data_IF_064819678099
#
_entry.id   IF_064819678099
#
_cell.length_a   1.000
_cell.length_b   1.000
_cell.length_c   1.000
_cell.angle_alpha   90.00
_cell.angle_beta   90.00
_cell.angle_gamma   90.00
#
_symmetry.space_group_name_H-M   'P 1'
#
loop_
_entity.id
_entity.type
_entity.pdbx_description
1 polymer ?
#
# COMPACT_ATOMS: atom_id res chain seq x y z
N UNK A 1 -14.49 5.67 14.45
CA UNK A 1 -15.17 6.34 13.32
C UNK A 1 -14.12 5.41 12.05
N UNK A 2 -12.98 5.58 12.06
CA UNK A 2 -12.06 5.06 10.74
C UNK A 2 -12.44 3.36 10.69
N UNK A 3 -12.63 2.79 11.41
CA UNK A 3 -12.93 1.11 10.94
C UNK A 3 -14.64 0.97 10.61
N UNK A 4 -15.45 1.88 11.13
CA UNK A 4 -17.19 1.91 11.22
C UNK A 4 -16.93 2.09 9.56
N UNK A 5 -16.63 3.08 9.26
CA UNK A 5 -16.23 4.07 7.98
C UNK A 5 -15.96 2.73 6.73
N UNK A 6 -14.79 1.98 6.78
CA UNK A 6 -14.07 1.21 6.09
C UNK A 6 -14.87 -0.34 5.84
N UNK A 7 -15.33 -0.49 7.04
CA UNK A 7 -16.18 -1.74 7.24
C UNK A 7 -17.66 -1.98 6.81
N UNK A 8 -18.24 0.03 7.45
CA UNK A 8 -19.26 0.02 6.56
C UNK A 8 -19.37 -0.16 4.60
N UNK A 9 -18.27 0.89 4.34
CA UNK A 9 -18.30 1.20 3.04
C UNK A 9 -17.97 -0.22 2.74
N UNK A 10 -16.87 -1.26 2.71
CA UNK A 10 -17.31 -2.62 2.25
C UNK A 10 -18.53 -3.24 2.01
N UNK A 11 -19.10 -3.40 3.52
CA UNK A 11 -20.28 -4.04 3.25
C UNK A 11 -21.45 -3.39 2.05
N UNK A 12 -21.58 -2.27 2.25
CA UNK A 12 -22.05 -1.19 1.08
C UNK A 12 -21.77 -1.84 -0.40
N UNK A 13 -20.67 -2.09 -0.68
CA UNK A 13 -20.22 -2.06 -1.91
C UNK A 13 -20.90 -3.76 -2.34
N UNK A 14 -20.81 -4.52 -1.42
CA UNK A 14 -21.47 -5.91 -1.61
C UNK A 14 -22.94 -5.56 -2.09
N UNK A 15 -23.45 -4.86 -1.60
CA UNK A 15 -25.22 -4.46 -1.64
C UNK A 15 -25.46 -3.81 -3.22
N UNK A 16 -24.76 -3.25 -3.75
CA UNK A 16 -24.93 -2.16 -4.69
C UNK A 16 -25.37 -3.22 -5.49
N UNK A 17 -26.38 -2.15 -6.03
CA UNK A 17 -27.77 -2.89 -7.53
C UNK A 17 -26.35 -2.40 -8.48
N UNK A 18 -27.19 -3.33 -9.48
CA UNK A 18 -26.45 -3.32 -11.00
C UNK A 18 -26.60 -1.73 -11.75
N UNK A 19 -25.68 -1.34 -12.78
CA UNK A 19 -26.57 -0.67 -13.91
C UNK A 19 -27.35 -0.80 -14.45
N UNK A 20 -27.93 -1.75 -14.94
CA UNK A 20 -28.79 -1.98 -15.60
C UNK A 20 -30.22 -1.48 -14.30
N UNK A 21 -30.43 -1.95 -13.28
CA UNK A 21 -31.23 -1.49 -12.32
C UNK A 21 -31.29 0.53 -11.99
N UNK A 22 -30.55 0.79 -11.93
CA UNK A 22 -30.44 1.98 -10.82
C UNK A 22 -29.09 3.10 -12.26
N UNK A 23 -28.93 2.97 -13.34
CA UNK A 23 -27.89 3.48 -14.22
C UNK A 23 -26.81 3.69 -13.22
N UNK A 24 -26.25 5.48 -13.85
CA UNK A 24 -24.95 5.94 -13.47
C UNK A 24 -24.83 6.09 -12.10
N UNK A 25 -25.93 6.20 -11.03
CA UNK A 25 -26.19 6.53 -9.53
C UNK A 25 -25.36 4.77 -9.40
N UNK A 26 -25.39 3.61 -9.56
CA UNK A 26 -24.21 2.68 -9.38
C UNK A 26 -22.69 2.68 -9.42
N UNK A 27 -22.75 3.84 -10.19
CA UNK A 27 -21.05 4.03 -10.24
C UNK A 27 -20.57 5.06 -9.43
N UNK A 28 -21.53 6.45 -9.28
CA UNK A 28 -21.60 7.03 -8.38
C UNK A 28 -21.26 7.01 -6.49
N UNK A 29 -22.24 5.46 -6.52
CA UNK A 29 -22.35 4.77 -5.38
C UNK A 29 -21.01 4.36 -4.91
N UNK A 30 -20.99 3.16 -5.81
CA UNK A 30 -19.56 2.64 -6.16
C UNK A 30 -17.99 3.78 -5.36
N UNK A 31 -18.63 4.95 -6.50
CA UNK A 31 -16.85 6.25 -6.17
C UNK A 31 -17.13 6.19 -4.74
N UNK A 32 -18.47 6.88 -4.09
CA UNK A 32 -18.97 7.52 -2.80
C UNK A 32 -18.60 6.07 -1.58
N UNK A 33 -18.62 4.87 -1.65
CA UNK A 33 -18.15 4.11 -0.80
C UNK A 33 -16.90 3.76 -0.76
N UNK A 34 -15.82 3.79 -2.02
CA UNK A 34 -14.58 4.11 -2.38
C UNK A 34 -13.74 5.03 -1.55
N UNK A 35 -14.26 6.31 -2.03
CA UNK A 35 -13.98 7.21 -1.30
C UNK A 35 -14.08 7.09 0.08
N UNK A 36 -15.22 6.80 0.78
CA UNK A 36 -15.44 6.35 1.87
C UNK A 36 -14.49 5.65 2.64
N UNK A 37 -13.88 4.56 2.10
CA UNK A 37 -13.08 3.09 2.40
C UNK A 37 -11.38 4.11 2.50
N UNK A 38 -10.78 4.74 0.93
CA UNK A 38 -10.03 5.58 1.37
C UNK A 38 -9.83 6.23 2.29
N UNK A 39 -10.78 7.13 3.12
CA UNK A 39 -10.70 8.34 4.58
C UNK A 39 -10.39 7.45 5.19
N UNK A 40 -11.05 6.42 5.28
CA UNK A 40 -10.80 5.47 6.91
C UNK A 40 -10.01 4.67 6.80
N UNK A 41 -8.94 4.47 5.27
CA UNK A 41 -7.67 3.76 5.74
C UNK A 41 -6.38 5.10 5.85
N UNK A 42 -6.51 5.99 5.34
CA UNK A 42 -6.07 7.02 6.07
C UNK A 42 -5.64 7.00 7.27
N UNK A 43 -7.31 7.21 7.96
CA UNK A 43 -6.84 7.27 9.96
C UNK A 43 -7.26 6.33 10.65
N UNK A 44 -6.81 5.27 9.61
CA UNK A 44 -6.39 4.00 10.62
C UNK A 44 -4.94 3.35 10.58
N UNK A 45 -4.63 3.16 9.34
CA UNK A 45 -3.07 2.36 9.20
C UNK A 45 -1.76 3.29 9.57
N UNK A 46 -1.80 4.43 9.04
CA UNK A 46 -0.21 5.09 9.04
C UNK A 46 -0.11 5.63 11.03
N UNK A 47 -1.55 5.95 10.91
CA UNK A 47 -1.17 6.15 12.85
C UNK A 47 -0.75 5.60 13.59
N UNK A 48 -1.17 4.08 13.28
CA UNK A 48 -0.67 3.03 14.44
C UNK A 48 0.46 2.44 14.07
N UNK A 49 1.18 2.36 12.54
CA UNK A 49 2.87 1.47 12.49
C UNK A 49 3.63 2.87 13.30
N UNK A 50 3.44 4.35 12.96
CA UNK A 50 4.04 4.88 13.82
C UNK A 50 4.17 5.13 15.51
N UNK A 51 2.78 4.81 15.91
CA UNK A 51 3.02 4.14 17.15
C UNK A 51 3.69 3.04 18.17
N UNK A 52 3.31 1.96 17.07
CA UNK A 52 4.49 0.69 16.92
C UNK A 52 5.60 1.10 17.19
N UNK A 53 6.37 2.18 16.06
CA UNK A 53 7.62 1.92 16.09
C UNK A 53 8.31 2.93 17.56
N UNK A 54 7.26 3.90 17.44
CA UNK A 54 7.61 4.81 18.79
C UNK A 54 8.13 4.22 20.40
N UNK A 55 7.44 3.36 20.48
CA UNK A 55 7.41 2.33 21.57
C UNK A 55 7.73 0.75 21.46
N UNK A 56 8.79 1.11 20.23
CA UNK A 56 9.36 -0.13 20.01
C UNK A 56 10.62 0.11 20.96
N UNK A 57 11.10 -1.68 22.03
CA UNK A 57 12.68 -1.44 22.11
C UNK A 57 13.67 -1.04 21.02
N UNK A 58 14.66 -0.54 21.27
CA UNK A 58 16.01 0.32 21.25
C UNK A 58 16.56 -1.21 19.82
N UNK A 59 17.01 -0.90 18.91
CA UNK A 59 17.52 -1.68 18.18
C UNK A 59 16.58 -2.65 17.38
N UNK A 60 15.16 -2.20 17.54
CA UNK A 60 14.45 -3.41 16.97
C UNK A 60 13.16 -2.81 16.35
N UNK A 61 13.32 -1.52 15.87
CA UNK A 61 12.20 -0.34 15.66
C UNK A 61 12.02 -0.76 13.90
N UNK A 62 12.81 -1.13 13.24
CA UNK A 62 11.77 -2.18 11.76
C UNK A 62 11.55 -3.50 11.93
N UNK A 63 11.62 -4.22 12.91
CA UNK A 63 11.02 -5.17 13.15
C UNK A 63 9.48 -5.01 13.81
N UNK A 64 9.18 -3.63 14.34
CA UNK A 64 7.77 -3.32 14.83
C UNK A 64 7.29 -2.58 13.78
N UNK A 65 7.72 -1.98 12.56
CA UNK A 65 7.43 -0.74 11.92
C UNK A 65 7.02 -2.02 10.58
N UNK A 66 7.43 -3.62 10.39
CA UNK A 66 7.37 -4.12 9.64
C UNK A 66 5.62 -4.91 9.88
N UNK A 67 4.95 -5.17 11.19
CA UNK A 67 4.49 -5.99 11.50
C UNK A 67 2.80 -5.43 10.96
N UNK A 68 2.87 -4.32 11.03
CA UNK A 68 1.47 -3.46 10.56
C UNK A 68 1.57 -3.96 8.92
N UNK A 69 2.18 -4.02 8.29
CA UNK A 69 2.40 -4.06 6.65
C UNK A 69 2.12 -5.46 5.91
N UNK A 70 2.49 -6.61 7.45
CA UNK A 70 2.18 -7.63 6.66
C UNK A 70 0.89 -8.11 6.34
N UNK A 71 -0.20 -6.90 6.74
CA UNK A 71 -1.76 -7.00 6.44
C UNK A 71 -2.34 -7.22 5.10
N UNK A 72 -1.50 -5.92 4.85
CA UNK A 72 -1.43 -5.91 3.11
C UNK A 72 -1.50 -7.40 2.38
N UNK A 73 -0.65 -8.21 2.08
CA UNK A 73 -0.04 -8.69 1.34
C UNK A 73 -0.91 -10.55 1.94
N UNK A 74 -0.95 -10.46 3.17
CA UNK A 74 -1.72 -11.55 3.55
C UNK A 74 -3.64 -11.65 2.99
N UNK A 75 -3.87 -10.15 3.21
CA UNK A 75 -5.31 -9.32 3.06
C UNK A 75 -5.34 -10.14 0.97
N UNK A 76 -3.85 -9.53 0.39
CA UNK A 76 -3.74 -9.65 -0.99
C UNK A 76 -4.22 -11.57 -1.30
N UNK A 77 -3.21 -12.28 -0.80
CA UNK A 77 -3.44 -13.46 -0.86
C UNK A 77 -4.83 -14.20 -0.35
N UNK A 78 -5.66 -14.18 0.79
CA UNK A 78 -7.02 -14.35 0.49
C UNK A 78 -7.78 -13.62 -0.06
N UNK A 79 -7.30 -12.21 -1.06
CA UNK A 79 -8.19 -12.29 -1.59
C UNK A 79 -8.59 -12.79 -3.10
N UNK A 80 -6.79 -12.62 -3.81
CA UNK A 80 -6.81 -13.65 -4.86
C UNK A 80 -6.95 -14.76 -5.16
N UNK A 81 -6.79 -15.48 -3.73
CA UNK A 81 -7.40 -16.88 -3.76
C UNK A 81 -8.78 -17.14 -3.99
N UNK A 82 -9.33 -16.22 -3.33
CA UNK A 82 -10.38 -16.50 -3.22
C UNK A 82 -11.37 -15.87 -4.78
N UNK A 83 -11.13 -14.77 -5.12
CA UNK A 83 -11.21 -14.48 -6.49
C UNK A 83 -11.02 -15.31 -7.67
N UNK A 84 -9.36 -16.39 -7.89
CA UNK A 84 -9.51 -17.23 -8.10
C UNK A 84 -10.43 -18.34 -8.40
N UNK A 85 -10.77 -18.55 -7.01
CA UNK A 85 -11.80 -20.13 -7.07
C UNK A 85 -13.36 -19.73 -7.75
N UNK A 86 -13.85 -18.32 -7.23
CA UNK A 86 -14.86 -17.87 -7.76
C UNK A 86 -14.81 -18.00 -9.10
N UNK A 87 -13.77 -17.73 -9.90
CA UNK A 87 -14.09 -17.13 -11.55
C UNK A 87 -13.93 -18.88 -12.22
N UNK A 88 -12.86 -19.59 -11.50
CA UNK A 88 -12.87 -20.85 -11.85
C UNK A 88 -14.00 -21.94 -11.41
N UNK A 89 -14.84 -21.58 -10.60
CA UNK A 89 -16.10 -22.84 -10.13
C UNK A 89 -17.10 -21.90 -10.62
N UNK A 90 -17.49 -20.94 -11.10
CA UNK A 90 -18.74 -20.16 -11.47
C UNK A 90 -18.85 -20.05 -13.20
N UNK A 91 -19.61 -19.96 -13.99
CA UNK A 91 -20.12 -19.74 -14.89
C UNK A 91 -19.72 -18.24 -15.02
N UNK A 92 -19.78 -17.32 -16.34
CA UNK A 92 -18.87 -16.20 -16.41
C UNK A 92 -20.64 -15.38 -15.99
N UNK A 93 -22.13 -16.18 -16.30
CA UNK A 93 -22.82 -14.89 -15.94
C UNK A 93 -22.95 -15.10 -14.39
N UNK A 94 -22.92 -16.26 -13.76
CA UNK A 94 -23.03 -16.20 -12.22
C UNK A 94 -22.12 -14.89 -11.87
N UNK A 95 -20.47 -15.06 -11.84
CA UNK A 95 -20.27 -14.67 -11.62
C UNK A 95 -19.82 -13.05 -11.73
N UNK A 96 -21.08 -12.89 -12.50
CA UNK A 96 -21.45 -11.41 -13.51
C UNK A 96 -22.23 -11.34 -12.28
N UNK A 97 -23.45 -11.75 -12.22
CA UNK A 97 -24.72 -11.43 -11.78
C UNK A 97 -24.10 -11.59 -9.81
N UNK A 98 -23.41 -12.08 -9.08
CA UNK A 98 -23.71 -12.32 -7.74
C UNK A 98 -21.67 -13.02 -7.43
N UNK A 99 -21.50 -13.48 -8.00
CA UNK A 99 -20.20 -14.26 -7.27
C UNK A 99 -19.04 -13.27 -7.04
N UNK A 100 -18.79 -11.87 -8.03
CA UNK A 100 -17.85 -10.90 -7.29
C UNK A 100 -18.49 -10.52 -5.87
N UNK A 101 -19.06 -10.15 -5.59
CA UNK A 101 -20.01 -9.60 -4.15
C UNK A 101 -19.82 -10.45 -3.14
N UNK A 102 -19.22 -11.70 -3.31
CA UNK A 102 -18.92 -13.00 -2.05
C UNK A 102 -17.41 -12.48 -1.33
N UNK A 103 -16.68 -12.02 -2.13
CA UNK A 103 -15.54 -11.70 -1.38
C UNK A 103 -15.14 -10.10 -0.48
N UNK A 104 -16.09 -9.47 -0.48
CA UNK A 104 -16.70 -8.28 0.10
C UNK A 104 -17.44 -8.41 1.45
N UNK A 105 -18.65 -9.18 1.49
CA UNK A 105 -18.73 -10.04 3.11
C UNK A 105 -17.61 -10.28 3.73
N UNK A 106 -16.71 -11.78 2.82
CA UNK A 106 -15.73 -12.40 3.98
C UNK A 106 -14.44 -11.07 4.19
N UNK A 107 -14.58 -10.16 3.33
CA UNK A 107 -13.49 -8.82 3.85
C UNK A 107 -14.39 -8.00 5.25
N UNK A 108 -15.81 -8.19 4.74
CA UNK A 108 -16.42 -7.47 6.72
C UNK A 108 -16.73 -7.96 7.54
N UNK A 109 -16.48 -9.35 7.07
CA UNK A 109 -16.38 -10.09 8.75
C UNK A 109 -14.79 -10.20 9.13
N UNK A 110 -13.69 -10.33 8.38
CA UNK A 110 -12.58 -9.72 8.66
C UNK A 110 -12.44 -8.76 9.63
N UNK A 111 -13.17 -7.41 8.71
CA UNK A 111 -13.00 -6.09 9.70
C UNK A 111 -13.95 -5.78 11.35
N UNK A 112 -15.40 -7.08 11.01
CA UNK A 112 -15.27 -7.15 11.97
C UNK A 112 -14.54 -7.42 13.28
N UNK A 113 -13.85 -8.92 13.13
CA UNK A 113 -12.97 -9.12 14.12
C UNK A 113 -11.90 -8.18 14.60
N UNK A 114 -11.31 -7.44 13.22
CA UNK A 114 -10.00 -5.79 13.38
C UNK A 114 -10.81 -5.08 13.92
N UNK A 115 -11.85 -4.85 14.11
CA UNK A 115 -12.90 -3.82 14.87
C UNK A 115 -12.56 -4.65 16.60
N UNK A 116 -12.85 -5.28 16.86
CA UNK A 116 -13.22 -5.81 18.10
C UNK A 116 -11.40 -6.37 18.45
N UNK A 117 -10.70 -6.78 18.10
CA UNK A 117 -8.99 -6.30 18.28
C UNK A 117 -8.93 -4.98 18.91
N UNK A 118 -9.00 -4.31 18.38
CA UNK A 118 -8.67 -2.75 17.99
C UNK A 118 -9.19 -2.16 19.35
N UNK A 119 -10.63 -2.33 19.45
CA UNK A 119 -11.93 -1.93 20.94
C UNK A 119 -10.75 -2.51 21.93
N UNK A 120 -10.25 -3.71 22.30
CA UNK A 120 -9.25 -4.48 23.08
C UNK A 120 -8.31 -3.54 23.00
N UNK A 121 -7.09 -2.99 22.20
CA UNK A 121 -5.91 -2.66 22.31
C UNK A 121 -6.33 -1.06 22.90
N UNK A 122 -7.17 -0.39 22.81
CA UNK A 122 -7.61 1.07 23.29
C UNK A 122 -8.14 0.73 24.58
N UNK A 123 -8.73 -0.32 25.07
CA UNK A 123 -8.97 -0.47 26.81
C UNK A 123 -7.28 -0.46 27.54
N UNK A 124 -6.37 -0.62 26.85
CA UNK A 124 -4.97 -0.59 28.01
C UNK A 124 -4.90 0.62 28.20
N UNK A 125 -4.35 0.04 29.95
CA UNK A 125 -3.76 1.51 31.13
C UNK A 125 -2.89 2.32 30.26
N UNK A 126 -1.70 1.21 28.68
CA UNK A 126 -0.91 1.97 29.13
C UNK A 126 -1.68 3.28 27.67
N UNK A 127 -2.49 2.99 27.08
CA UNK A 127 -2.87 3.82 25.80
C UNK A 127 -3.76 5.00 26.71
N UNK A 128 -4.52 4.80 27.49
CA UNK A 128 -4.97 5.75 28.53
C UNK A 128 -3.64 7.03 29.00
N UNK A 129 -2.96 6.86 29.41
CA UNK A 129 -1.30 7.02 29.90
C UNK A 129 -0.81 7.88 28.77
N UNK A 130 -0.76 7.66 27.73
CA UNK A 130 -0.50 8.20 26.74
C UNK A 130 -1.11 9.12 26.04
N UNK A 131 -2.58 9.00 25.67
CA UNK A 131 -3.59 9.93 25.86
C UNK A 131 -3.81 10.86 26.47
N UNK A 132 -3.76 10.92 27.74
CA UNK A 132 -3.65 11.26 29.10
C UNK A 132 -1.96 12.64 29.09
N UNK A 133 -0.61 12.16 28.90
CA UNK A 133 0.46 13.01 28.46
C UNK A 133 0.32 14.12 27.71
N UNK A 134 -0.71 13.98 26.26
CA UNK A 134 -1.16 14.95 25.26
C UNK A 134 -0.05 14.36 24.37
N UNK A 135 0.83 13.33 24.47
CA UNK A 135 2.05 13.26 23.02
C UNK A 135 0.89 13.04 21.91
N UNK A 136 -0.39 13.16 21.92
CA UNK A 136 -1.26 12.19 20.45
C UNK A 136 -1.98 13.06 20.18
N UNK A 137 -1.71 14.56 20.89
CA UNK A 137 -2.76 15.98 20.50
C UNK A 137 -2.42 16.07 19.02
N UNK A 138 -3.67 16.10 18.08
CA UNK A 138 -3.07 16.75 16.64
C UNK A 138 -3.27 18.00 16.65
N UNK A 139 -1.93 18.27 15.94
CA UNK A 139 -1.96 20.12 15.64
C UNK A 139 -2.83 19.77 14.90
N UNK A 140 -3.17 21.58 14.19
CA UNK A 140 -3.94 21.90 13.21
C UNK A 140 -3.34 21.47 11.88
N UNK A 141 -3.52 21.04 10.89
CA UNK A 141 -3.32 20.70 9.85
C UNK A 141 -2.63 21.91 9.19
N UNK A 142 -3.51 23.00 8.97
CA UNK A 142 -2.71 24.51 7.87
C UNK A 142 -1.39 24.79 9.06
N UNK A 143 -1.30 24.52 10.55
CA UNK A 143 -0.03 24.85 11.10
C UNK A 143 1.04 24.40 10.89
N UNK A 144 1.05 22.92 10.62
CA UNK A 144 1.43 21.53 10.27
C UNK A 144 2.26 21.88 8.94
N UNK A 145 1.32 22.62 8.28
CA UNK A 145 1.77 21.85 6.84
C UNK A 145 3.06 23.25 6.42
N UNK A 146 2.07 24.72 7.36
CA UNK A 146 3.16 25.54 6.76
C UNK A 146 4.18 25.68 7.29
N UNK A 147 4.84 25.11 8.82
CA UNK A 147 5.73 25.13 9.29
C UNK A 147 6.83 23.92 8.86
N UNK A 148 5.78 22.53 8.45
CA UNK A 148 6.50 21.38 8.29
C UNK A 148 6.71 20.81 6.46
N UNK A 149 6.70 21.99 5.70
CA UNK A 149 6.02 21.66 4.23
C UNK A 149 7.23 20.93 3.14
N UNK A 150 8.57 21.29 4.05
CA UNK A 150 9.82 20.34 3.36
C UNK A 150 9.77 19.24 3.92
N UNK A 151 9.61 18.33 5.43
CA UNK A 151 9.66 17.54 5.61
C UNK A 151 8.43 16.47 4.92
N UNK A 152 7.06 16.69 5.16
CA UNK A 152 6.00 16.80 3.94
C UNK A 152 6.50 15.95 3.29
N UNK A 153 7.10 17.03 1.89
CA UNK A 153 7.29 16.62 0.42
C UNK A 153 8.27 15.51 0.65
N UNK A 154 9.43 15.59 1.08
CA UNK A 154 10.49 14.61 1.10
C UNK A 154 9.57 13.03 1.81
N UNK A 155 9.00 13.02 3.06
CA UNK A 155 8.36 12.34 3.61
C UNK A 155 7.27 11.66 2.53
N UNK A 156 6.62 12.32 1.91
CA UNK A 156 5.61 12.22 0.72
C UNK A 156 6.70 11.12 -0.23
N UNK A 157 7.49 11.70 -0.63
CA UNK A 157 7.89 11.09 -2.02
C UNK A 157 9.17 10.10 -1.30
N UNK A 158 9.62 9.75 -0.22
CA UNK A 158 10.87 8.88 0.59
C UNK A 158 10.07 7.64 0.06
N UNK A 159 8.84 7.19 0.14
CA UNK A 159 8.55 5.68 -0.39
C UNK A 159 7.50 5.52 -1.20
N UNK A 160 7.99 6.30 -2.68
CA UNK A 160 6.89 6.65 -3.76
C UNK A 160 7.16 5.56 -4.44
N UNK A 161 8.92 4.68 -4.65
CA UNK A 161 9.05 3.86 -5.12
C UNK A 161 8.32 2.62 -5.03
N UNK A 162 8.02 2.72 -3.45
CA UNK A 162 7.40 1.55 -2.87
C UNK A 162 5.89 1.34 -3.39
N UNK A 163 5.74 2.69 -2.86
CA UNK A 163 3.54 2.61 -3.07
C UNK A 163 3.66 2.66 -4.79
N UNK A 164 4.69 3.20 -5.71
CA UNK A 164 3.98 3.02 -6.95
C UNK A 164 4.48 1.14 -7.14
N UNK A 165 5.37 0.54 -6.68
CA UNK A 165 6.19 -0.69 -7.29
C UNK A 165 4.66 -1.74 -6.50
N UNK A 166 4.02 -1.45 -5.58
CA UNK A 166 2.92 -1.85 -4.94
C UNK A 166 1.80 -2.35 -6.01
N UNK A 167 1.09 -1.03 -6.56
CA UNK A 167 0.48 -1.17 -7.36
C UNK A 167 0.56 -1.54 -9.08
N UNK A 168 1.81 -1.62 -9.26
CA UNK A 168 2.78 -2.45 -10.71
C UNK A 168 2.78 -3.44 -10.42
N UNK A 169 2.96 -4.03 -9.14
CA UNK A 169 2.57 -5.57 -9.29
C UNK A 169 1.70 -6.19 -8.95
N UNK A 170 0.70 -6.15 -8.54
CA UNK A 170 -0.89 -5.93 -8.12
C UNK A 170 -1.38 -5.94 -9.00
N UNK A 171 -2.32 -4.52 -9.21
CA UNK A 171 -3.46 -3.99 -10.37
C UNK A 171 -2.87 -4.11 -11.64
N UNK A 172 -1.80 -3.44 -12.16
CA UNK A 172 -1.26 -3.00 -13.30
C UNK A 172 -1.40 -4.65 -14.22
N UNK A 173 -0.22 -5.39 -13.37
CA UNK A 173 0.01 -6.33 -14.60
C UNK A 173 -1.28 -7.40 -14.26
N UNK A 174 -2.31 -7.59 -13.60
CA UNK A 174 -3.82 -8.47 -14.01
C UNK A 174 -4.33 -7.40 -14.27
N UNK A 175 -4.50 -5.92 -15.15
CA UNK A 175 -5.30 -5.29 -15.89
C UNK A 175 -4.47 -5.53 -17.39
N UNK A 176 -3.33 -5.51 -17.62
CA UNK A 176 -2.26 -5.67 -18.52
C UNK A 176 -2.79 -7.07 -19.45
N UNK A 177 -2.87 -8.23 -18.45
CA UNK A 177 -2.99 -9.60 -18.66
C UNK A 177 -4.49 -9.77 -19.54
N UNK A 178 -5.69 -9.40 -18.21
CA UNK A 178 -6.52 -9.55 -18.90
C UNK A 178 -7.36 -8.47 -19.85
N UNK A 179 -6.61 -7.11 -20.55
CA UNK A 179 -7.17 -6.47 -21.38
C UNK A 179 -6.21 -6.90 -22.73
N UNK A 180 -4.43 -7.39 -22.63
CA UNK A 180 -3.72 -7.43 -23.67
C UNK A 180 -2.84 -8.81 -24.21
N UNK A 181 -3.59 -9.71 -23.56
CA UNK A 181 -3.60 -11.55 -23.73
C UNK A 181 -4.51 -11.88 -24.00
N UNK A 182 -4.09 -13.55 -24.16
CA UNK A 182 -5.49 -14.53 -24.14
C UNK A 182 -5.34 -15.54 -23.03
N UNK A 183 -5.36 -14.84 -21.61
CA UNK A 183 -4.78 -15.50 -20.45
C UNK A 183 -5.72 -15.42 -19.32
N UNK A 184 -5.67 -16.30 -18.67
CA UNK A 184 -7.02 -16.39 -17.51
C UNK A 184 -6.80 -15.97 -16.83
N UNK A 185 -7.76 -14.57 -15.85
CA UNK A 185 -7.42 -13.69 -14.43
C UNK A 185 -7.20 -14.91 -13.83
N UNK A 186 -7.57 -16.07 -13.70
CA UNK A 186 -7.47 -17.18 -12.43
C UNK A 186 -5.95 -17.59 -12.62
N UNK A 187 -5.71 -17.75 -13.37
CA UNK A 187 -3.80 -18.17 -13.48
C UNK A 187 -3.46 -16.84 -12.84
N UNK A 188 -3.47 -15.88 -13.08
CA UNK A 188 -2.70 -14.46 -12.83
C UNK A 188 -2.73 -14.58 -11.41
N UNK A 189 -4.00 -14.46 -10.23
CA UNK A 189 -4.72 -14.69 -9.29
C UNK A 189 -3.78 -15.72 -8.36
N UNK A 190 -3.78 -17.13 -9.47
CA UNK A 190 -2.81 -17.93 -8.51
C UNK A 190 -1.01 -17.64 -8.52
N UNK A 191 -0.28 -16.45 -9.51
CA UNK A 191 0.59 -16.29 -9.71
C UNK A 191 0.27 -15.43 -7.90
N UNK A 192 -0.11 -14.34 -8.43
CA UNK A 192 -0.34 -13.19 -7.38
C UNK A 192 -0.15 -13.61 -6.38
N UNK A 193 -1.15 -15.05 -6.22
CA UNK A 193 -1.06 -15.53 -3.89
C UNK A 193 0.42 -16.05 -3.87
N UNK A 194 0.57 -16.94 -4.80
CA UNK A 194 2.69 -17.21 -5.06
C UNK A 194 3.18 -16.24 -4.52
N UNK A 195 3.22 -15.04 -5.13
CA UNK A 195 4.36 -14.13 -5.14
C UNK A 195 4.42 -13.09 -4.08
N UNK A 196 3.09 -12.65 -3.72
CA UNK A 196 2.30 -12.30 -2.57
C UNK A 196 3.08 -13.18 -0.83
N UNK A 197 3.40 -14.54 -1.42
CA UNK A 197 3.77 -15.04 -0.47
C UNK A 197 5.55 -14.62 -0.13
N UNK A 198 5.85 -14.72 -1.17
CA UNK A 198 7.35 -14.09 -1.04
C UNK A 198 6.91 -12.70 -0.54
N UNK A 199 6.33 -12.10 -0.83
CA UNK A 199 6.25 -10.58 -0.55
C UNK A 199 6.03 -10.79 1.30
N UNK A 200 5.35 -11.42 1.72
CA UNK A 200 5.19 -11.51 3.61
C UNK A 200 6.27 -12.21 3.87
N UNK A 201 7.24 -12.87 3.02
CA UNK A 201 8.98 -13.19 3.54
C UNK A 201 9.94 -11.95 3.60
N UNK A 202 9.53 -11.17 2.46
CA UNK A 202 10.34 -10.22 2.55
C UNK A 202 10.12 -9.11 3.15
N UNK A 203 8.55 -9.16 3.72
CA UNK A 203 8.70 -7.81 4.63
C UNK A 203 9.27 -8.41 5.90
N UNK A 204 9.03 -9.22 6.52
CA UNK A 204 9.76 -10.13 7.66
C UNK A 204 11.29 -9.97 7.11
N UNK A 205 12.04 -10.18 6.23
CA UNK A 205 13.34 -9.98 6.57
C UNK A 205 13.73 -8.45 6.03
N UNK A 206 12.36 -7.41 5.60
CA UNK A 206 12.88 -6.08 6.09
C UNK A 206 13.03 -5.69 7.51
N UNK A 207 12.40 -6.26 8.25
CA UNK A 207 12.49 -6.00 9.75
C UNK A 207 13.76 -6.17 10.27
N UNK A 208 14.57 -7.36 9.72
CA UNK A 208 15.46 -7.49 10.63
C UNK A 208 16.67 -6.96 9.93
N UNK A 209 16.64 -6.78 8.43
CA UNK A 209 17.80 -5.59 7.93
C UNK A 209 17.50 -4.21 8.16
N UNK A 210 16.40 -4.02 8.22
CA UNK A 210 16.38 -2.83 8.77
C UNK A 210 16.82 -2.12 10.05
N UNK A 211 16.64 -3.27 11.27
CA UNK A 211 17.54 -3.20 12.54
C UNK A 211 18.77 -3.08 12.30
N UNK A 212 19.64 -3.59 11.56
CA UNK A 212 20.79 -3.72 11.09
C UNK A 212 21.65 -2.17 10.56
N UNK A 213 20.67 -2.53 9.30
CA UNK A 213 21.62 -1.67 8.68
C UNK A 213 20.69 0.10 8.25
N UNK A 214 20.10 0.20 9.37
CA UNK A 214 18.30 1.22 9.24
C UNK A 214 17.59 1.39 8.29
N UNK A 215 16.50 1.85 8.53
CA UNK A 215 15.55 1.79 7.61
C UNK A 215 15.53 2.63 6.41
N UNK A 216 15.97 3.74 6.20
CA UNK A 216 16.54 4.82 5.39
C UNK A 216 17.19 4.04 4.45
N UNK A 217 18.59 3.56 5.14
CA UNK A 217 19.21 2.71 4.11
C UNK A 217 18.64 1.51 3.34
N UNK A 218 18.40 1.01 4.05
CA UNK A 218 17.34 -0.09 3.34
C UNK A 218 16.40 0.46 2.24
N UNK A 219 15.45 1.50 2.75
CA UNK A 219 14.52 2.15 1.09
C UNK A 219 15.54 2.69 0.70
N UNK A 220 16.85 3.41 0.52
CA UNK A 220 17.36 3.90 -0.63
C UNK A 220 18.18 2.63 -1.70
N UNK A 221 18.36 0.66 -0.68
CA UNK A 221 18.67 0.13 -1.31
C UNK A 221 17.88 -0.30 -2.19
N UNK A 222 16.87 -0.73 -1.73
CA UNK A 222 15.26 -1.15 -2.55
C UNK A 222 14.86 -0.10 -3.40
N UNK A 223 14.70 0.98 -3.30
CA UNK A 223 14.45 1.95 -4.89
C UNK A 223 15.79 2.01 -5.62
N UNK A 224 17.05 1.39 -5.20
CA UNK A 224 17.66 1.45 -6.42
C UNK A 224 17.49 0.13 -7.23
N UNK A 225 17.22 -0.80 -6.36
CA UNK A 225 16.86 -1.93 -6.89
C UNK A 225 15.43 -1.94 -7.71
N UNK A 226 14.91 -1.37 -7.17
CA UNK A 226 13.59 -1.16 -7.90
C UNK A 226 14.23 -0.55 -9.44
N UNK A 227 14.63 0.65 -9.41
CA UNK A 227 15.35 1.22 -10.55
C UNK A 227 16.33 0.38 -11.33
N UNK A 228 16.68 -0.53 -10.94
CA UNK A 228 17.25 -2.08 -11.88
C UNK A 228 15.96 -2.75 -12.57
N UNK A 229 15.08 -3.44 -11.64
CA UNK A 229 14.28 -3.82 -12.17
C UNK A 229 13.34 -3.30 -13.03
N UNK A 230 13.12 -2.27 -12.72
CA UNK A 230 12.21 -1.39 -13.94
C UNK A 230 12.83 -1.51 -15.40
N UNK A 231 14.04 -1.92 -15.70
CA UNK A 231 14.54 -2.12 -16.94
C UNK A 231 14.40 -3.47 -17.33
N UNK A 232 14.28 -4.18 -16.44
CA UNK A 232 14.02 -5.55 -17.22
C UNK A 232 12.44 -6.02 -16.71
N UNK A 233 11.44 -5.34 -15.95
CA UNK A 233 10.41 -5.79 -15.53
C UNK A 233 9.36 -6.19 -17.21
N UNK A 234 9.39 -4.76 -18.44
CA UNK A 234 9.01 -4.94 -19.39
C UNK A 234 9.17 -6.09 -19.80
N UNK A 235 10.00 -6.68 -20.05
CA UNK A 235 10.69 -8.05 -20.85
C UNK A 235 10.29 -8.83 -20.17
N UNK A 236 10.06 -9.07 -18.48
CA UNK A 236 9.61 -10.58 -17.79
C UNK A 236 8.29 -10.51 -17.91
N UNK A 237 7.45 -9.59 -17.89
CA UNK A 237 6.05 -9.51 -18.64
C UNK A 237 5.65 -9.84 -19.91
N UNK A 238 6.33 -9.27 -20.75
CA UNK A 238 6.00 -10.02 -22.12
C UNK A 238 6.64 -11.05 -22.54
N UNK A 239 8.02 -12.39 -21.42
CA UNK A 239 8.74 -13.69 -21.58
C UNK A 239 7.33 -14.65 -21.22
N UNK A 240 6.20 -14.44 -21.68
CA UNK A 240 5.35 -15.59 -21.41
C UNK A 240 4.99 -16.21 -20.09
N UNK A 241 4.84 -17.20 -20.04
CA UNK A 241 3.90 -17.70 -18.11
C UNK A 241 5.23 -17.41 -17.47
N UNK A 242 6.21 -18.43 -17.71
CA UNK A 242 7.80 -18.13 -16.66
C UNK A 242 8.08 -16.65 -16.32
N UNK A 243 8.23 -15.64 -17.76
CA UNK A 243 8.29 -14.45 -17.08
C UNK A 243 7.61 -13.72 -16.55
N UNK A 244 6.06 -13.76 -16.64
CA UNK A 244 5.45 -13.35 -15.98
C UNK A 244 5.29 -13.71 -14.36
N UNK A 245 5.50 -15.09 -14.11
CA UNK A 245 5.90 -15.73 -12.78
C UNK A 245 7.59 -14.85 -12.17
N UNK A 246 7.98 -15.14 -12.79
CA UNK A 246 9.28 -13.69 -12.34
C UNK A 246 9.32 -12.75 -12.19
N UNK A 247 9.00 -11.78 -12.65
CA UNK A 247 8.21 -10.95 -12.99
C UNK A 247 7.38 -10.61 -11.59
N UNK A 248 6.74 -11.39 -11.23
CA UNK A 248 5.76 -11.44 -9.90
C UNK A 248 6.71 -11.16 -8.68
N UNK A 249 7.54 -12.65 -8.47
CA UNK A 249 8.21 -13.22 -7.40
C UNK A 249 9.17 -12.13 -7.11
N UNK A 250 9.88 -11.54 -8.26
CA UNK A 250 11.33 -10.78 -7.92
C UNK A 250 10.81 -9.46 -7.53
N UNK A 251 9.31 -9.15 -7.98
CA UNK A 251 8.58 -7.55 -8.00
C UNK A 251 8.04 -7.97 -6.68
N UNK A 252 7.18 -8.67 -5.48
CA UNK A 252 7.03 -8.53 -4.48
C UNK A 252 8.19 -8.89 -3.49
N UNK A 253 9.27 -9.72 -4.12
CA UNK A 253 10.16 -9.89 -3.69
C UNK A 253 10.98 -8.44 -2.93
N UNK A 254 11.01 -7.21 -3.74
CA UNK A 254 11.80 -6.31 -3.94
C UNK A 254 10.44 -5.32 -2.95
N UNK A 255 9.28 -5.70 -3.21
CA UNK A 255 7.96 -4.92 -2.85
C UNK A 255 8.18 -5.09 -1.27
N UNK A 256 7.99 -6.49 -0.98
CA UNK A 256 8.21 -6.41 0.35
C UNK A 256 9.06 -6.03 1.61
N UNK A 257 10.81 -6.20 0.30
CA UNK A 257 11.98 -4.97 1.64
C UNK A 257 11.20 -3.76 2.08
N UNK A 258 11.13 -3.08 0.61
CA UNK A 258 10.58 -1.80 0.57
C UNK A 258 9.67 -1.08 1.69
N UNK A 259 8.08 -1.94 1.23
CA UNK A 259 6.72 -1.94 1.84
C UNK A 259 6.99 -1.96 3.15
N UNK A 260 7.73 -3.14 3.62
CA UNK A 260 7.73 -3.22 5.24
C UNK A 260 8.47 -1.93 6.10
N UNK A 261 9.16 -1.27 5.77
CA UNK A 261 9.66 0.23 6.21
C UNK A 261 9.30 1.71 5.64
N UNK A 262 8.52 1.61 4.78
CA UNK A 262 7.81 2.41 4.18
C UNK A 262 6.99 3.35 4.85
N UNK A 263 6.38 3.13 5.96
CA UNK A 263 5.68 3.76 7.16
C UNK A 263 6.07 4.35 7.77
N UNK A 264 5.66 5.88 7.90
CA UNK A 264 6.55 6.81 8.79
C UNK A 264 8.32 7.03 8.83
N UNK A 265 8.96 6.16 8.07
CA UNK A 265 10.14 6.32 7.84
C UNK A 265 10.93 7.46 7.81
N UNK A 266 10.29 8.97 7.74
CA UNK A 266 10.81 10.27 7.91
C UNK A 266 10.00 10.75 8.83
N UNK A 267 8.89 10.14 9.83
CA UNK A 267 8.30 10.93 10.92
C UNK A 267 9.08 11.14 12.07
N UNK A 268 10.16 10.60 12.45
CA UNK A 268 11.32 11.30 13.19
C UNK A 268 11.35 13.00 12.89
N UNK A 269 11.43 13.27 11.75
CA UNK A 269 11.98 14.40 11.13
C UNK A 269 10.54 15.65 11.90
N UNK A 270 10.03 15.16 11.99
CA UNK A 270 8.42 16.02 12.67
C UNK A 270 9.04 16.51 13.97
N UNK A 271 8.80 17.90 14.04
CA UNK A 271 8.86 18.36 15.23
C UNK A 271 7.58 17.75 16.59
N UNK A 272 8.13 17.17 17.79
CA UNK A 272 7.12 16.18 18.37
C UNK A 272 5.46 17.08 18.34
N UNK A 273 4.89 18.35 18.29
CA UNK A 273 3.75 19.05 18.46
C UNK A 273 3.53 18.83 16.94
N UNK A 274 3.92 18.47 16.03
CA UNK A 274 3.02 18.07 14.65
C UNK A 274 3.30 16.85 14.17
N UNK A 275 3.50 15.86 15.11
CA UNK A 275 4.23 14.63 14.15
C UNK A 275 3.27 13.65 13.77
N UNK A 276 2.62 13.64 14.81
CA UNK A 276 1.32 12.72 14.35
C UNK A 276 0.70 13.08 13.07
N UNK A 277 -0.17 14.88 13.33
CA UNK A 277 -0.43 15.08 11.71
C UNK A 277 0.44 15.13 10.81
N UNK A 278 1.20 15.61 11.00
CA UNK A 278 2.41 15.59 9.88
C UNK A 278 2.94 13.78 8.95
N UNK A 279 2.99 13.30 10.15
CA UNK A 279 2.92 11.94 9.69
C UNK A 279 1.85 11.20 8.97
N UNK A 280 0.64 11.48 9.57
CA UNK A 280 -0.78 10.83 8.59
C UNK A 280 -0.48 11.37 7.25
N UNK A 281 -0.64 12.91 7.31
CA UNK A 281 -0.99 13.30 6.15
C UNK A 281 0.27 13.11 4.88
N UNK A 282 1.61 13.05 5.24
CA UNK A 282 2.58 13.00 4.40
C UNK A 282 2.25 11.82 4.12
N UNK A 283 1.90 10.33 4.50
CA UNK A 283 1.68 8.88 4.18
C UNK A 283 0.41 9.23 3.16
N UNK A 284 -0.72 9.96 3.36
CA UNK A 284 -1.81 10.04 2.28
C UNK A 284 -1.44 10.61 1.34
N UNK A 285 -0.63 11.70 1.14
CA UNK A 285 -0.16 12.09 -0.23
C UNK A 285 1.13 11.02 -0.80
N UNK A 286 1.89 10.15 0.22
CA UNK A 286 2.28 9.56 -0.35
C UNK A 286 2.03 8.39 -1.02
N UNK A 287 0.50 7.51 -0.50
CA UNK A 287 0.06 7.05 -1.18
C UNK A 287 -0.83 7.84 -2.46
N UNK A 288 -1.38 9.11 -2.49
CA UNK A 288 -1.92 9.59 -3.59
C UNK A 288 -0.64 9.39 -4.58
N UNK A 289 0.25 9.91 -4.73
CA UNK A 289 1.14 10.16 -5.63
C UNK A 289 1.67 8.68 -6.15
N UNK A 290 2.12 7.77 -5.30
CA UNK A 290 2.71 6.66 -5.36
C UNK A 290 2.02 5.43 -5.62
N UNK A 291 0.78 5.65 -5.21
CA UNK A 291 0.02 4.30 -5.38
C UNK A 291 -1.42 4.65 -6.25
N UNK A 292 -1.97 5.86 -5.82
CA UNK A 292 -3.46 6.28 -6.58
C UNK A 292 -3.44 6.64 -7.95
N UNK A 293 -2.72 6.85 -8.90
CA UNK A 293 -2.83 6.86 -10.26
C UNK A 293 -1.57 5.61 -11.06
N UNK A 294 -0.93 5.09 -10.03
CA UNK A 294 -0.09 4.06 -10.44
C UNK A 294 -0.69 3.23 -11.60
N UNK A 295 -1.91 2.44 -11.56
CA UNK A 295 -2.35 1.63 -12.19
C UNK A 295 -2.86 1.87 -13.63
N UNK A 296 -3.55 3.31 -13.58
CA UNK A 296 -4.23 4.44 -14.32
C UNK A 296 -2.86 4.78 -15.73
N UNK A 297 -1.94 5.36 -15.12
CA UNK A 297 -0.58 6.11 -15.66
C UNK A 297 0.16 4.85 -16.27
N UNK A 298 0.11 4.06 -15.74
CA UNK A 298 1.01 2.87 -16.60
C UNK A 298 0.30 2.01 -17.68
N UNK A 299 -1.04 1.94 -17.26
CA UNK A 299 -1.59 1.33 -18.29
C UNK A 299 -1.78 2.02 -19.43
N UNK A 300 -2.46 3.59 -19.71
CA UNK A 300 -2.61 4.50 -20.44
C UNK A 300 -1.14 4.55 -21.21
N UNK A 301 0.32 4.47 -20.41
CA UNK A 301 1.14 5.06 -21.29
C UNK A 301 1.76 3.35 -21.68
N UNK A 302 1.62 2.44 -21.05
CA UNK A 302 1.51 1.20 -21.74
C UNK A 302 0.85 0.95 -22.84
N UNK A 303 -0.17 1.34 -23.16
CA UNK A 303 -1.25 0.69 -24.13
C UNK A 303 -0.52 2.18 -25.33
N UNK A 304 0.01 3.07 -25.39
CA UNK A 304 0.12 4.24 -26.13
C UNK A 304 1.74 4.12 -26.59
N UNK A 305 2.97 3.24 -25.86
CA UNK A 305 4.13 3.11 -25.88
C UNK A 305 5.05 1.94 -25.37
N UNK A 306 4.04 0.57 -24.89
CA UNK A 306 4.19 -0.54 -25.21
C UNK A 306 4.84 -0.59 -23.41
N UNK A 307 5.08 -1.83 -23.12
CA UNK A 307 5.51 -2.27 -21.59
C UNK A 307 6.55 -1.56 -21.50
N UNK A 308 7.37 -0.96 -21.81
CA UNK A 308 8.74 -0.20 -21.84
C UNK A 308 8.40 1.11 -20.75
N UNK A 309 7.37 1.58 -21.15
CA UNK A 309 7.16 3.07 -20.54
C UNK A 309 6.50 3.03 -19.33
N UNK A 310 5.59 1.33 -18.91
CA UNK A 310 5.49 1.39 -17.18
C UNK A 310 6.61 0.62 -16.42
N UNK A 311 8.19 0.60 -16.98
CA UNK A 311 9.21 0.33 -16.90
C UNK A 311 9.63 1.72 -16.68
N UNK A 312 9.36 2.46 -17.54
CA UNK A 312 9.93 4.05 -17.22
C UNK A 312 9.08 4.79 -16.20
N UNK A 313 7.70 4.46 -15.89
CA UNK A 313 7.07 5.34 -14.97
C UNK A 313 7.40 4.82 -13.31
N UNK A 314 7.79 3.41 -13.64
CA UNK A 314 8.53 2.50 -11.99
C UNK A 314 9.68 3.19 -11.92
N UNK A 315 10.69 3.58 -13.06
CA UNK A 315 11.86 4.30 -12.62
C UNK A 315 11.56 5.78 -12.49
N UNK A 316 10.58 6.32 -12.71
CA UNK A 316 10.62 7.92 -12.18
C UNK A 316 10.55 7.87 -10.67
N UNK A 317 9.07 7.08 -9.87
CA UNK A 317 9.17 6.97 -8.84
C UNK A 317 10.44 6.38 -7.87
N UNK A 318 11.37 5.26 -8.67
CA UNK A 318 12.82 4.95 -7.88
C UNK A 318 13.63 6.32 -7.51
N UNK A 319 13.63 7.15 -8.86
CA UNK A 319 14.92 8.20 -9.04
C UNK A 319 14.06 9.34 -8.04
N UNK A 320 12.44 9.87 -7.86
CA UNK A 320 12.39 10.56 -7.30
C UNK A 320 12.41 10.21 -5.87
N UNK A 321 12.48 8.80 -5.31
CA UNK A 321 12.71 8.85 -4.35
C UNK A 321 14.36 8.26 -3.95
N UNK A 322 14.79 8.35 -4.72
CA UNK A 322 16.29 8.62 -3.83
C UNK A 322 16.76 10.12 -4.00
N UNK A 323 16.18 10.82 -4.68
CA UNK A 323 16.27 12.32 -5.01
C UNK A 323 15.75 12.86 -3.26
N UNK A 324 14.39 12.48 -2.64
CA UNK A 324 13.87 12.78 -1.60
C UNK A 324 14.98 12.31 -0.53
N UNK A 325 15.52 10.99 -0.72
CA UNK A 325 16.43 10.61 0.41
C UNK A 325 17.46 11.47 0.47
N UNK A 326 18.14 11.66 -0.79
CA UNK A 326 19.38 12.30 -0.73
C UNK A 326 19.31 13.69 -0.21
N UNK A 327 18.10 14.71 -0.61
CA UNK A 327 17.73 15.75 -0.31
C UNK A 327 17.51 16.16 1.47
N UNK A 328 16.88 14.75 1.86
CA UNK A 328 16.23 14.62 3.57
C UNK A 328 18.34 14.75 4.28
N UNK A 329 19.23 14.09 3.46
CA UNK A 329 20.59 13.61 4.31
C UNK A 329 20.98 15.00 4.47
N UNK A 330 21.04 15.70 3.45
CA UNK A 330 21.71 17.27 3.19
C UNK A 330 21.71 18.39 4.36
N UNK A 331 19.60 18.02 4.50
CA UNK A 331 19.22 18.71 5.44
C UNK A 331 19.29 18.46 6.95
N UNK A 332 19.27 17.51 6.92
CA UNK A 332 20.08 17.01 8.32
C UNK A 332 21.45 17.47 8.48
N UNK A 333 22.40 17.29 7.88
CA UNK A 333 23.70 18.31 7.77
C UNK A 333 23.68 19.25 7.79
N UNK A 334 22.64 20.21 7.42
CA UNK A 334 22.82 21.69 7.42
C UNK A 334 22.27 22.17 8.96
N UNK A 335 21.71 21.19 9.60
CA UNK A 335 20.72 21.61 10.94
C UNK A 335 22.38 21.19 12.45
N UNK A 336 22.75 20.54 12.25
CA UNK A 336 23.90 20.23 13.09
C UNK A 336 24.98 21.02 12.71
#
# INVERSE_FOLDING_TARGET
IALFLLGGSTAAIAFLPGYDSIGIASALLLALFRMGQGVALGGSWDGLASLLAINAPEGKRGWYAMIPQLGAPLGLIVASLLFMFLIAALPAEDFLAWGWRYPFFVAFAINVVALFARLRIVVTPEYASLFEDKALQPAPLTETVRKEWKVIIMGAFAPLASFAMFHMVTVYPLSWVFLFTDETPARFLMIEAVAAVVGVLSIIASGYFADRVGRRTLLAVTAAAIAAFSGFAPQLLDAGELGEAAFMILGFALLGLSFGQSSGALSSNFQPRHRYTGSAFTSDLAWLFGAGFAPLVALWLSSQFGLIAAGGYLLSGAICTLVALWLNRELARTID
#
